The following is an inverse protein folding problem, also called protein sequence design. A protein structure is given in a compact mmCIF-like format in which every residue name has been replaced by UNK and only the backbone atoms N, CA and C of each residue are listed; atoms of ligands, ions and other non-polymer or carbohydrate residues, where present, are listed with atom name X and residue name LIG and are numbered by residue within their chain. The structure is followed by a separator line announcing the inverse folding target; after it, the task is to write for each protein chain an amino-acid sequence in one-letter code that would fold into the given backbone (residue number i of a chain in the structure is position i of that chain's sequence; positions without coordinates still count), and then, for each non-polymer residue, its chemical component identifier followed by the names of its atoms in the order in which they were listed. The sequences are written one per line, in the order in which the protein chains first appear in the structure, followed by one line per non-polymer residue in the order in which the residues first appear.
data_IF_776493377831
#
_entry.id   IF_776493377831
#
_cell.length_a   1.000
_cell.length_b   1.000
_cell.length_c   1.000
_cell.angle_alpha   90.00
_cell.angle_beta   90.00
_cell.angle_gamma   90.00
#
_symmetry.space_group_name_H-M   'P 1'
#
loop_
_entity.id
_entity.type
_entity.pdbx_description
1 polymer ?
#
# COMPACT_ATOMS: atom_id res chain seq x y z
N UNK A 1 74.77 -15.89 -15.18
CA UNK A 1 74.47 -17.23 -14.42
C UNK A 1 73.31 -16.50 -13.47
N UNK A 2 71.61 -16.95 -13.82
CA UNK A 2 70.75 -17.66 -14.63
C UNK A 2 69.94 -16.92 -15.38
N UNK A 3 69.33 -17.84 -16.64
CA UNK A 3 68.49 -16.63 -17.54
C UNK A 3 66.75 -17.55 -17.14
N UNK A 4 66.00 -16.56 -17.94
CA UNK A 4 64.61 -16.89 -18.09
C UNK A 4 64.26 -15.19 -18.06
N UNK A 5 64.64 -14.64 -19.55
CA UNK A 5 63.75 -13.93 -19.92
C UNK A 5 63.37 -14.47 -21.14
N UNK A 6 61.90 -14.35 -21.52
CA UNK A 6 61.49 -15.18 -22.45
C UNK A 6 59.85 -14.53 -23.03
N UNK A 7 59.95 -13.48 -24.09
CA UNK A 7 58.82 -13.05 -24.25
C UNK A 7 57.58 -13.64 -24.34
N UNK A 8 56.61 -13.53 -24.24
CA UNK A 8 55.16 -13.50 -25.26
C UNK A 8 54.24 -12.18 -25.06
N UNK A 9 54.81 -11.43 -25.75
CA UNK A 9 53.49 -10.61 -26.39
C UNK A 9 52.63 -11.78 -26.99
N UNK A 10 51.30 -11.60 -26.72
CA UNK A 10 50.57 -12.36 -27.56
C UNK A 10 48.95 -11.60 -26.86
N UNK A 11 48.08 -10.79 -27.91
CA UNK A 11 46.66 -10.45 -27.37
C UNK A 11 46.01 -10.03 -26.33
N UNK A 12 46.58 -8.47 -25.85
CA UNK A 12 45.49 -7.66 -25.77
C UNK A 12 43.98 -7.32 -26.30
N UNK A 13 42.64 -8.23 -25.50
CA UNK A 13 41.47 -7.71 -26.67
C UNK A 13 40.87 -7.37 -25.90
N UNK A 14 40.66 -5.70 -26.39
CA UNK A 14 39.96 -4.54 -25.91
C UNK A 14 38.51 -4.96 -25.93
N UNK A 15 38.04 -6.03 -25.48
CA UNK A 15 36.89 -6.03 -25.53
C UNK A 15 36.48 -6.99 -24.36
N UNK A 16 36.44 -6.60 -23.18
CA UNK A 16 35.49 -7.02 -21.53
C UNK A 16 34.75 -5.91 -21.31
N UNK A 17 33.59 -5.37 -21.97
CA UNK A 17 32.37 -5.02 -21.06
C UNK A 17 32.69 -5.61 -19.98
N UNK A 18 33.05 -5.61 -18.69
CA UNK A 18 32.34 -5.80 -17.27
C UNK A 18 31.08 -4.90 -17.41
N UNK A 19 30.28 -5.57 -17.00
CA UNK A 19 29.18 -5.16 -16.88
C UNK A 19 28.71 -3.94 -16.01
N UNK A 20 29.17 -2.77 -16.03
CA UNK A 20 28.68 -1.37 -15.25
C UNK A 20 27.48 -2.06 -14.60
N UNK A 21 27.86 -2.56 -12.83
CA UNK A 21 26.55 -3.14 -12.05
C UNK A 21 25.66 -1.45 -11.46
N UNK A 22 24.69 -1.35 -12.71
CA UNK A 22 23.94 0.23 -12.46
C UNK A 22 23.58 -0.09 -10.60
N UNK A 23 24.07 0.87 -10.58
CA UNK A 23 23.60 1.58 -8.86
C UNK A 23 22.21 0.68 -8.97
N UNK A 24 21.53 0.22 -7.38
CA UNK A 24 20.94 -0.23 -7.35
C UNK A 24 19.70 0.79 -7.38
N UNK A 25 18.77 0.64 -7.60
CA UNK A 25 17.80 1.92 -7.83
C UNK A 25 16.89 2.26 -6.49
N UNK A 26 16.99 3.74 -6.87
CA UNK A 26 16.25 4.18 -5.07
C UNK A 26 15.04 4.38 -5.07
N UNK A 27 14.62 3.47 -3.39
CA UNK A 27 12.99 3.66 -3.40
C UNK A 27 12.24 4.64 -3.56
N UNK A 28 11.38 5.32 -4.08
CA UNK A 28 10.71 7.06 -3.47
C UNK A 28 10.19 7.33 -2.21
N UNK A 29 10.59 6.22 -1.45
CA UNK A 29 10.13 6.26 -0.08
C UNK A 29 11.44 7.04 0.81
N UNK A 30 12.40 7.30 0.25
CA UNK A 30 13.48 7.72 0.85
C UNK A 30 13.79 9.42 0.18
N UNK A 31 12.75 9.59 -0.98
CA UNK A 31 12.50 11.17 -0.38
C UNK A 31 10.78 11.32 -0.05
N UNK A 32 11.14 12.04 0.93
CA UNK A 32 9.62 12.25 1.25
C UNK A 32 8.58 13.58 0.56
N UNK A 33 9.61 14.33 0.25
CA UNK A 33 9.26 15.51 -0.60
C UNK A 33 7.86 14.84 -2.03
N UNK A 34 9.11 14.16 -2.55
CA UNK A 34 8.47 13.68 -3.94
C UNK A 34 7.52 12.70 -3.82
N UNK A 35 7.98 11.93 -2.80
CA UNK A 35 6.61 10.94 -2.69
C UNK A 35 5.17 11.51 -2.26
N UNK A 36 5.54 12.46 -1.24
CA UNK A 36 3.83 13.42 -1.36
C UNK A 36 4.04 14.08 -2.78
N UNK A 37 4.45 14.68 -3.34
CA UNK A 37 3.87 15.05 -4.76
C UNK A 37 3.38 14.29 -5.71
N UNK A 38 3.93 12.60 -5.74
CA UNK A 38 3.73 12.12 -6.64
C UNK A 38 2.58 10.63 -5.97
N UNK A 39 2.14 11.38 -4.70
CA UNK A 39 1.12 10.42 -3.90
C UNK A 39 -0.07 11.46 -4.34
N UNK A 40 0.06 12.54 -3.92
CA UNK A 40 -1.21 13.60 -4.54
C UNK A 40 -1.48 13.78 -6.16
N UNK A 41 -0.53 13.57 -6.82
CA UNK A 41 -0.92 13.62 -8.43
C UNK A 41 -1.34 12.19 -8.41
N UNK A 42 -0.97 11.22 -8.14
CA UNK A 42 -1.61 9.99 -8.14
C UNK A 42 -3.03 10.40 -7.39
N UNK A 43 -3.68 10.60 -6.30
CA UNK A 43 -5.02 10.69 -6.38
C UNK A 43 -5.63 11.41 -6.96
N UNK A 44 -5.29 12.65 -7.53
CA UNK A 44 -5.81 13.68 -8.41
C UNK A 44 -5.85 12.84 -10.22
N UNK A 45 -5.21 11.73 -10.09
CA UNK A 45 -5.73 11.16 -11.39
C UNK A 45 -5.94 9.99 -11.57
N UNK A 46 -6.62 9.22 -10.54
CA UNK A 46 -7.31 8.29 -9.98
C UNK A 46 -8.53 8.54 -9.40
N UNK A 47 -9.34 7.27 -9.83
CA UNK A 47 -10.03 7.03 -8.49
C UNK A 47 -10.51 5.93 -7.87
N UNK A 48 -8.74 6.39 -7.12
CA UNK A 48 -8.55 5.17 -5.46
C UNK A 48 -9.34 5.71 -4.45
N UNK A 49 -9.84 7.05 -4.51
CA UNK A 49 -10.45 7.25 -3.25
C UNK A 49 -11.95 7.16 -3.53
N UNK A 50 -12.72 7.10 -4.38
CA UNK A 50 -13.90 7.01 -4.95
C UNK A 50 -14.08 5.99 -4.53
N UNK A 51 -13.45 4.40 -5.66
CA UNK A 51 -14.01 3.24 -5.32
C UNK A 51 -13.70 3.10 -4.21
N UNK A 52 -13.00 3.40 -2.80
CA UNK A 52 -12.93 3.05 -1.22
C UNK A 52 -14.28 3.30 -0.96
N UNK A 53 -14.64 4.77 -1.14
CA UNK A 53 -15.77 5.39 -0.68
C UNK A 53 -17.16 4.55 -1.04
N UNK A 54 -17.22 4.35 -2.18
CA UNK A 54 -18.17 3.56 -2.73
C UNK A 54 -18.27 1.84 -2.12
N UNK A 55 -17.14 1.52 -1.55
CA UNK A 55 -17.27 0.18 -0.79
C UNK A 55 -17.78 0.78 0.33
N UNK A 56 -17.06 1.55 0.89
CA UNK A 56 -17.20 2.33 2.23
C UNK A 56 -19.02 2.55 2.65
N UNK A 57 -19.50 3.03 1.37
CA UNK A 57 -21.38 3.30 1.56
C UNK A 57 -21.68 2.29 1.34
N UNK A 58 -21.43 1.41 0.04
CA UNK A 58 -22.20 0.31 -0.31
C UNK A 58 -22.35 -0.80 0.16
N UNK A 59 -20.88 -1.15 1.43
CA UNK A 59 -21.17 -2.56 1.47
C UNK A 59 -20.54 -2.76 3.12
N UNK A 60 -19.70 -1.84 3.58
CA UNK A 60 -19.03 -1.83 4.31
C UNK A 60 -20.34 -1.81 5.61
N UNK A 61 -21.37 -0.72 5.37
CA UNK A 61 -22.54 -1.03 6.84
C UNK A 61 -23.07 -2.38 7.36
N UNK A 62 -23.24 -3.25 6.16
CA UNK A 62 -23.65 -4.62 6.33
C UNK A 62 -22.61 -5.60 6.92
N UNK A 63 -21.14 -5.01 6.42
CA UNK A 63 -19.82 -6.02 7.53
C UNK A 63 -19.84 -5.15 9.26
N UNK A 64 -20.07 -3.89 9.08
CA UNK A 64 -20.00 -3.24 10.37
C UNK A 64 -21.45 -3.67 11.55
N UNK A 65 -22.54 -4.23 10.63
CA UNK A 65 -23.31 -4.48 11.40
C UNK A 65 -23.62 -5.75 12.57
N UNK A 66 -22.83 -6.93 12.45
CA UNK A 66 -22.56 -7.39 13.06
C UNK A 66 -21.49 -7.41 14.58
N UNK A 67 -20.91 -5.81 14.70
CA UNK A 67 -19.52 -5.56 15.35
C UNK A 67 -20.01 -5.00 16.84
N UNK A 68 -19.49 -5.64 17.40
CA UNK A 68 -19.77 -4.64 18.83
C UNK A 68 -20.50 -5.62 19.39
N UNK A 69 -21.74 -6.85 19.19
CA UNK A 69 -22.41 -7.48 19.68
C UNK A 69 -23.18 -7.24 21.36
N UNK A 70 -23.68 -5.46 20.93
CA UNK A 70 -24.45 -4.58 22.06
C UNK A 70 -23.58 -4.49 23.14
N UNK A 71 -21.98 -4.03 22.77
CA UNK A 71 -21.50 -3.09 23.69
C UNK A 71 -22.09 -1.67 23.40
N UNK A 72 -21.32 -0.56 24.61
CA UNK A 72 -22.03 0.94 24.60
C UNK A 72 -20.14 1.30 24.15
N UNK A 73 -19.49 0.44 23.90
CA UNK A 73 -18.33 1.00 23.07
C UNK A 73 -17.21 0.05 22.66
N UNK A 74 -16.72 0.61 21.51
CA UNK A 74 -16.06 0.05 20.52
C UNK A 74 -14.78 0.43 20.31
N UNK A 75 -13.61 -0.50 20.40
CA UNK A 75 -12.32 -0.16 20.11
C UNK A 75 -11.84 -0.59 18.61
N UNK A 76 -11.52 0.61 17.95
CA UNK A 76 -10.84 0.47 17.03
C UNK A 76 -9.81 0.55 16.70
N UNK A 77 -8.64 0.43 15.68
CA UNK A 77 -7.22 0.41 15.24
C UNK A 77 -6.98 0.51 13.88
N UNK A 78 -6.46 1.75 13.64
CA UNK A 78 -6.24 1.88 12.16
C UNK A 78 -4.95 1.89 12.03
N UNK A 79 -4.32 1.24 11.17
CA UNK A 79 -3.11 1.02 11.12
C UNK A 79 -2.69 1.57 9.17
N UNK A 80 -1.83 2.25 9.52
CA UNK A 80 -1.58 2.99 8.58
C UNK A 80 -2.05 4.32 7.99
N UNK A 81 -2.85 4.86 8.84
CA UNK A 81 -4.10 5.74 8.47
C UNK A 81 -4.21 6.79 7.75
N UNK A 82 -2.51 7.39 7.48
CA UNK A 82 -2.18 8.28 6.69
C UNK A 82 -3.18 9.69 7.00
N UNK A 83 -3.43 10.46 6.67
CA UNK A 83 -4.09 11.93 6.90
C UNK A 83 -5.68 11.59 6.95
N UNK A 84 -6.10 10.05 7.14
CA UNK A 84 -7.26 9.67 8.10
C UNK A 84 -8.87 10.09 7.04
N UNK A 85 -8.65 10.51 6.05
CA UNK A 85 -9.73 10.70 5.35
C UNK A 85 -10.72 9.17 5.05
N UNK A 86 -10.13 8.21 4.93
CA UNK A 86 -10.51 7.50 4.81
C UNK A 86 -11.06 6.66 5.66
N UNK A 87 -10.47 6.83 7.00
CA UNK A 87 -10.88 6.04 8.43
C UNK A 87 -12.06 7.26 8.44
N UNK A 88 -11.97 8.66 8.32
CA UNK A 88 -13.06 9.37 9.05
C UNK A 88 -14.76 8.79 8.26
N UNK A 89 -14.42 8.17 6.94
CA UNK A 89 -15.38 7.90 6.18
C UNK A 89 -15.79 6.12 6.56
N UNK A 90 -14.82 5.43 7.36
CA UNK A 90 -15.54 4.16 7.99
C UNK A 90 -16.08 4.52 9.72
N UNK A 91 -15.47 5.16 10.50
CA UNK A 91 -15.78 5.61 11.35
C UNK A 91 -17.12 6.53 11.25
N UNK A 92 -17.40 6.96 10.17
CA UNK A 92 -18.88 7.73 9.75
C UNK A 92 -19.97 6.83 10.07
N UNK A 93 -19.65 5.62 9.06
CA UNK A 93 -20.63 4.35 8.50
C UNK A 93 -20.83 3.89 9.64
N UNK A 94 -19.26 3.63 10.85
CA UNK A 94 -19.78 3.01 11.85
C UNK A 94 -20.49 3.71 12.74
N UNK A 95 -20.95 5.18 13.16
CA UNK A 95 -21.75 5.19 14.04
C UNK A 95 -22.97 5.38 13.60
N UNK A 96 -23.25 5.60 12.52
CA UNK A 96 -24.67 5.43 11.69
C UNK A 96 -25.19 3.92 12.19
N UNK A 97 -24.27 2.93 12.20
CA UNK A 97 -24.53 1.91 12.19
C UNK A 97 -25.02 1.37 13.51
N UNK A 98 -24.07 2.07 14.49
CA UNK A 98 -24.31 1.82 16.18
C UNK A 98 -24.00 3.56 16.60
N UNK A 99 -25.44 4.17 16.49
CA UNK A 99 -25.35 5.90 17.27
C UNK A 99 -25.30 5.67 18.25
N UNK A 100 -25.23 5.22 19.51
CA UNK A 100 -25.81 5.37 20.89
C UNK A 100 -23.84 5.04 21.19
N UNK A 101 -23.25 4.33 20.41
CA UNK A 101 -21.86 3.60 20.73
C UNK A 101 -20.75 5.06 20.69
N UNK A 102 -20.01 4.70 22.06
CA UNK A 102 -18.68 5.44 21.86
C UNK A 102 -17.51 5.01 21.32
N UNK A 103 -16.61 5.26 20.95
CA UNK A 103 -15.46 4.49 20.17
C UNK A 103 -14.03 5.09 20.44
N UNK A 104 -13.52 4.43 21.19
CA UNK A 104 -11.58 4.62 21.55
C UNK A 104 -10.86 4.08 19.87
N UNK A 105 -10.43 4.85 19.38
CA UNK A 105 -9.79 4.96 17.49
C UNK A 105 -8.73 5.22 18.21
N UNK A 106 -7.71 3.64 17.87
CA UNK A 106 -5.91 4.05 18.01
C UNK A 106 -5.85 4.41 16.87
N UNK A 107 -4.94 5.06 16.36
CA UNK A 107 -4.26 5.43 15.31
C UNK A 107 -2.70 5.34 15.27
N UNK A 108 -1.98 4.30 14.33
CA UNK A 108 -0.65 3.75 14.38
C UNK A 108 -0.55 3.98 12.62
N UNK A 109 0.26 5.61 12.90
CA UNK A 109 1.32 5.93 11.66
C UNK A 109 2.41 6.56 11.77
N UNK A 110 4.00 5.94 11.11
CA UNK A 110 4.86 6.38 11.11
C UNK A 110 5.10 7.75 11.09
N UNK A 111 4.09 8.80 10.04
CA UNK A 111 4.51 9.91 9.52
C UNK A 111 3.75 10.82 9.93
N UNK A 112 5.00 11.74 10.56
CA UNK A 112 4.61 12.92 11.94
C UNK A 112 3.56 14.05 10.83
N UNK A 113 3.93 13.86 9.37
CA UNK A 113 2.75 14.81 8.56
C UNK A 113 1.37 14.54 8.29
N UNK A 114 1.71 12.96 8.28
CA UNK A 114 0.55 12.36 8.20
C UNK A 114 -0.24 12.45 9.34
N UNK A 115 -0.02 12.21 10.36
CA UNK A 115 -0.28 12.21 11.73
C UNK A 115 -1.23 13.78 12.15
N UNK A 116 0.12 14.79 11.54
CA UNK A 116 -0.68 16.39 11.71
C UNK A 116 -1.99 17.01 10.81
N UNK A 117 -1.53 16.27 9.62
CA UNK A 117 -2.70 16.48 8.85
C UNK A 117 -4.17 15.67 9.34
N UNK A 118 -3.88 14.79 9.73
CA UNK A 118 -5.44 13.75 10.30
C UNK A 118 -5.55 14.56 11.95
N UNK A 119 -4.93 14.57 12.24
CA UNK A 119 -5.07 15.97 13.82
C UNK A 119 -5.63 16.97 13.16
N UNK A 120 -5.26 17.87 12.05
CA UNK A 120 -6.14 19.14 11.57
C UNK A 120 -7.56 18.78 11.03
N UNK A 121 -7.70 17.56 10.46
CA UNK A 121 -8.88 17.15 9.54
C UNK A 121 -9.67 16.89 11.16
N UNK A 122 -9.51 16.66 12.10
CA UNK A 122 -10.22 16.36 13.07
C UNK A 122 -10.64 17.26 14.13
N UNK A 123 -10.00 18.00 14.41
CA UNK A 123 -10.34 19.61 14.64
C UNK A 123 -11.40 20.03 14.26
N UNK A 124 -11.10 20.26 12.99
CA UNK A 124 -12.18 20.33 11.79
C UNK A 124 -13.49 20.29 11.91
N UNK A 125 -13.84 18.78 12.92
CA UNK A 125 -15.31 18.33 13.12
C UNK A 125 -15.64 18.12 14.40
N UNK A 126 -16.24 19.17 14.49
CA UNK A 126 -16.45 18.84 15.87
C UNK A 126 -17.82 17.92 16.97
N UNK A 127 -18.60 17.32 15.72
CA UNK A 127 -19.32 16.23 15.36
C UNK A 127 -18.69 14.81 15.79
N UNK A 128 -17.36 14.89 15.79
CA UNK A 128 -16.70 13.47 16.31
C UNK A 128 -16.25 13.41 17.69
N UNK A 129 -17.39 14.03 18.56
CA UNK A 129 -17.29 14.16 19.66
C UNK A 129 -17.59 12.90 20.56
N UNK A 130 -18.28 11.54 19.55
CA UNK A 130 -18.19 10.08 20.33
C UNK A 130 -17.32 9.11 20.21
N UNK A 131 -15.88 9.80 19.45
CA UNK A 131 -14.78 9.38 18.97
C UNK A 131 -13.59 9.87 20.31
N UNK A 132 -13.36 8.47 20.96
CA UNK A 132 -11.42 9.65 21.03
C UNK A 132 -10.34 8.95 20.75
N UNK A 133 -9.65 9.86 20.26
CA UNK A 133 -8.53 9.23 19.19
C UNK A 133 -7.00 9.41 19.93
N UNK A 134 -6.33 8.02 20.01
CA UNK A 134 -4.90 7.88 20.68
C UNK A 134 -4.29 7.95 19.63
N UNK A 135 -3.30 8.79 19.20
CA UNK A 135 -2.00 8.95 18.25
C UNK A 135 -0.89 8.11 18.38
N UNK A 136 -0.71 7.03 17.77
CA UNK A 136 0.86 6.44 17.86
C UNK A 136 1.70 6.82 16.98
N UNK A 137 2.46 7.40 16.82
CA UNK A 137 3.59 7.53 15.69
C UNK A 137 4.54 6.88 15.98
N UNK A 138 3.99 5.73 15.18
CA UNK A 138 5.42 4.25 15.35
C UNK A 138 4.62 3.86 14.35
N UNK A 139 5.62 2.59 13.70
CA UNK A 139 5.26 1.48 12.58
C UNK A 139 4.24 0.46 13.23
N UNK A 140 3.45 -0.47 12.23
CA UNK A 140 2.75 -1.75 12.72
C UNK A 140 3.94 -2.67 13.65
N UNK A 141 5.07 -2.72 13.12
CA UNK A 141 5.74 -3.77 13.63
C UNK A 141 6.27 -3.05 15.33
N UNK A 142 6.57 -1.78 15.27
CA UNK A 142 6.86 -1.18 16.69
C UNK A 142 5.78 -1.13 17.52
N UNK A 143 4.13 -0.95 16.92
CA UNK A 143 3.41 -1.31 17.62
C UNK A 143 2.94 -2.94 18.22
N UNK A 144 3.14 -3.44 17.40
CA UNK A 144 3.19 -4.85 17.91
C UNK A 144 4.48 -5.25 19.04
N UNK A 145 5.43 -4.54 18.54
CA UNK A 145 6.51 -5.07 20.05
C UNK A 145 5.95 -4.47 21.02
N UNK A 146 5.42 -2.89 20.97
CA UNK A 146 4.95 -2.53 22.06
C UNK A 146 3.39 -3.43 22.62
N UNK A 147 2.88 -3.61 21.72
CA UNK A 147 1.69 -4.15 22.55
C UNK A 147 2.09 -5.85 23.16
N UNK A 148 2.91 -6.45 23.13
CA UNK A 148 3.69 -8.09 23.57
C UNK A 148 4.16 -7.32 24.75
N UNK A 149 5.16 -6.36 24.78
CA UNK A 149 6.05 -5.72 25.68
C UNK A 149 5.01 -5.12 27.19
N UNK A 150 4.05 -4.59 26.89
CA UNK A 150 2.96 -4.34 27.84
C UNK A 150 2.14 -4.92 28.15
N UNK A 151 2.11 -6.28 27.64
CA UNK A 151 1.40 -7.46 27.75
C UNK A 151 -0.11 -7.23 27.98
N UNK A 152 -0.91 -5.95 26.85
CA UNK A 152 -1.93 -5.26 26.72
C UNK A 152 -2.71 -6.74 26.52
N UNK A 153 -4.23 -6.87 27.19
CA UNK A 153 -5.08 -7.85 26.88
C UNK A 153 -6.10 -7.29 26.00
N UNK A 154 -6.15 -6.18 25.42
CA UNK A 154 -7.40 -4.95 25.33
C UNK A 154 -7.38 -6.03 23.79
N UNK A 155 -8.96 -5.41 23.41
CA UNK A 155 -9.53 -6.38 22.23
C UNK A 155 -10.12 -5.31 20.90
N UNK A 156 -9.64 -5.34 19.69
CA UNK A 156 -10.55 -4.60 19.09
C UNK A 156 -10.90 -4.90 17.97
N UNK A 157 -12.69 -4.19 18.53
CA UNK A 157 -14.07 -4.91 17.73
C UNK A 157 -13.59 -4.25 15.70
N UNK A 158 -13.17 -3.40 15.65
CA UNK A 158 -12.58 -3.31 14.11
C UNK A 158 -11.12 -2.79 14.08
N UNK A 159 -10.48 -3.27 13.34
CA UNK A 159 -9.48 -2.94 12.64
C UNK A 159 -9.59 -2.43 11.24
N UNK A 160 -8.42 -1.98 10.69
CA UNK A 160 -8.07 -1.83 9.49
C UNK A 160 -6.97 -1.18 9.09
N UNK A 161 -6.52 -2.06 7.47
CA UNK A 161 -5.40 -2.08 6.98
C UNK A 161 -5.47 -1.35 5.34
N UNK A 162 -5.27 0.22 5.48
CA UNK A 162 -5.88 0.82 3.93
C UNK A 162 -4.39 1.16 3.28
N UNK A 163 -3.92 -0.19 1.80
CA UNK A 163 -2.66 0.62 1.38
C UNK A 163 -1.46 1.01 1.89
N UNK A 164 -1.44 -0.17 3.35
CA UNK A 164 -0.30 -0.05 3.81
C UNK A 164 0.52 -0.61 3.86
N UNK A 165 0.39 -2.13 3.99
CA UNK A 165 1.15 -3.39 3.60
C UNK A 165 1.76 -3.45 2.72
N UNK A 166 2.31 -2.78 1.60
CA UNK A 166 3.25 -2.76 0.79
C UNK A 166 4.69 -1.91 1.82
N UNK A 167 4.40 -1.77 3.00
CA UNK A 167 5.58 -1.00 3.94
C UNK A 167 5.67 -1.74 5.54
N UNK A 168 5.36 -3.34 5.38
CA UNK A 168 5.90 -3.90 6.20
C UNK A 168 6.77 -5.02 5.78
N UNK A 169 7.81 -5.80 6.33
CA UNK A 169 8.53 -6.63 6.05
C UNK A 169 7.71 -8.13 5.65
N UNK A 170 6.87 -8.12 6.64
CA UNK A 170 6.09 -9.17 6.89
C UNK A 170 5.03 -9.48 6.77
N UNK A 171 4.09 -9.21 5.21
CA UNK A 171 2.26 -8.80 5.70
C UNK A 171 1.59 -9.87 6.38
N UNK A 172 2.40 -11.44 6.67
CA UNK A 172 0.99 -12.52 6.94
C UNK A 172 1.65 -12.61 8.56
N UNK A 173 2.39 -12.18 8.86
CA UNK A 173 2.81 -12.43 10.68
C UNK A 173 2.44 -11.17 10.97
N UNK A 174 2.44 -9.80 10.21
CA UNK A 174 1.29 -8.33 10.53
C UNK A 174 0.01 -8.79 10.68
N UNK A 175 -0.65 -9.50 9.53
CA UNK A 175 -1.64 -10.25 9.76
C UNK A 175 -2.41 -10.57 11.01
N UNK A 176 -1.60 -11.37 10.89
CA UNK A 176 -1.67 -12.52 11.92
C UNK A 176 -1.77 -12.15 13.53
N UNK A 177 -1.13 -11.21 13.29
CA UNK A 177 -0.83 -10.26 15.12
C UNK A 177 -2.05 -9.63 14.94
N UNK A 178 -2.52 -8.89 14.20
CA UNK A 178 -3.71 -7.94 14.21
C UNK A 178 -5.22 -8.59 14.54
N UNK A 179 -4.78 -9.86 13.56
CA UNK A 179 -5.96 -11.04 14.25
C UNK A 179 -6.39 -11.62 15.15
N UNK A 180 -4.91 -11.48 16.05
CA UNK A 180 -5.31 -11.95 17.23
C UNK A 180 -5.98 -10.70 18.31
N UNK A 181 -5.82 -9.73 17.71
CA UNK A 181 -6.48 -9.01 18.44
C UNK A 181 -7.63 -8.64 18.28
N UNK A 182 -8.54 -9.15 17.72
CA UNK A 182 -10.13 -9.14 17.43
C UNK A 182 -10.84 -9.73 18.47
N UNK A 183 -11.77 -9.25 18.97
CA UNK A 183 -12.90 -9.67 19.57
C UNK A 183 -13.82 -10.37 19.19
N UNK A 184 -14.44 -10.87 19.52
CA UNK A 184 -16.15 -11.47 19.35
C UNK A 184 -16.16 -10.81 18.18
N UNK A 185 -16.97 -11.27 17.42
CA UNK A 185 -17.58 -10.53 15.84
C UNK A 185 -17.11 -9.54 15.93
N UNK A 186 -15.55 -9.21 15.70
CA UNK A 186 -14.90 -8.08 15.19
C UNK A 186 -14.30 -8.33 14.06
N UNK A 187 -13.74 -7.27 13.15
CA UNK A 187 -13.33 -7.25 11.83
C UNK A 187 -12.14 -6.77 11.76
N UNK A 188 -11.49 -7.69 10.97
CA UNK A 188 -10.15 -6.61 10.00
C UNK A 188 -10.47 -6.75 8.44
N UNK A 189 -10.21 -5.55 8.13
CA UNK A 189 -10.46 -5.13 6.67
C UNK A 189 -9.25 -4.77 6.18
N UNK A 190 -8.66 -5.08 4.94
CA UNK A 190 -7.60 -4.61 3.82
C UNK A 190 -8.10 -4.70 3.20
N UNK A 191 -7.49 -3.30 2.70
CA UNK A 191 -7.21 -2.96 1.41
C UNK A 191 -6.17 -2.69 0.60
N UNK A 192 -5.67 -3.70 -0.52
CA UNK A 192 -5.15 -3.70 -1.26
C UNK A 192 -4.83 -3.38 -2.73
N UNK A 193 -3.96 -3.19 -3.92
CA UNK A 193 -4.32 -3.57 -5.17
C UNK A 193 -4.53 -4.78 -5.40
N UNK A 194 -5.51 -5.31 -6.83
CA UNK A 194 -5.74 -6.64 -7.20
C UNK A 194 -4.44 -6.80 -8.06
N UNK A 195 -4.60 -8.23 -8.02
CA UNK A 195 -4.04 -9.50 -8.16
C UNK A 195 -3.68 -9.31 -9.88
N UNK A 196 -5.33 -8.69 -10.06
CA UNK A 196 -5.69 -8.50 -11.47
C UNK A 196 -5.35 -7.05 -12.33
N UNK A 197 -4.80 -6.41 -11.30
CA UNK A 197 -4.93 -5.11 -11.95
C UNK A 197 -3.24 -4.54 -12.08
N UNK A 198 -3.42 -3.45 -13.20
CA UNK A 198 -1.94 -3.34 -13.95
C UNK A 198 -0.99 -3.26 -12.75
N UNK A 199 -0.94 -3.30 -11.92
CA UNK A 199 0.05 -3.24 -10.58
C UNK A 199 0.33 -4.74 -10.53
N UNK A 200 -0.59 -5.83 -10.51
CA UNK A 200 0.04 -7.27 -10.21
C UNK A 200 0.39 -7.50 -11.40
N UNK A 201 0.46 -7.29 -12.82
CA UNK A 201 0.79 -7.33 -14.09
C UNK A 201 2.32 -6.54 -13.87
N UNK A 202 2.70 -5.66 -13.79
CA UNK A 202 3.64 -4.65 -13.42
C UNK A 202 4.73 -5.58 -12.48
N UNK A 203 4.33 -5.68 -11.16
CA UNK A 203 5.28 -6.70 -10.53
C UNK A 203 5.52 -7.43 -10.91
N UNK A 204 4.70 -8.61 -11.31
CA UNK A 204 4.92 -9.84 -12.23
C UNK A 204 6.28 -9.83 -12.55
N UNK A 205 6.29 -8.67 -13.71
CA UNK A 205 7.31 -8.93 -14.61
C UNK A 205 8.69 -8.29 -14.24
N UNK A 206 8.50 -7.31 -13.71
CA UNK A 206 9.41 -6.40 -12.83
C UNK A 206 9.70 -6.57 -11.65
N UNK A 207 9.44 -7.07 -10.89
CA UNK A 207 9.58 -7.55 -9.11
C UNK A 207 10.86 -7.62 -9.08
N UNK A 208 11.83 -8.47 -9.85
CA UNK A 208 13.13 -8.31 -9.20
C UNK A 208 13.97 -7.07 -9.59
N UNK A 209 13.68 -6.14 -10.66
CA UNK A 209 14.21 -4.98 -11.16
C UNK A 209 13.91 -3.55 -10.35
N UNK A 210 12.28 -3.91 -10.02
CA UNK A 210 11.84 -2.50 -9.23
C UNK A 210 11.67 -2.68 -7.70
N UNK A 211 11.51 -4.13 -7.25
CA UNK A 211 11.07 -4.02 -5.81
C UNK A 211 12.09 -4.36 -4.77
N UNK A 212 11.76 -3.04 -3.99
CA UNK A 212 12.89 -3.51 -2.51
C UNK A 212 12.52 -4.55 -1.86
N UNK A 213 13.56 -5.23 -1.14
CA UNK A 213 13.58 -6.55 -0.72
C UNK A 213 13.31 -6.37 0.38
N UNK A 214 13.67 -5.48 1.30
CA UNK A 214 13.49 -4.99 2.77
C UNK A 214 12.33 -4.51 3.11
N UNK A 215 11.47 -4.47 1.71
CA UNK A 215 9.84 -4.08 2.40
C UNK A 215 9.08 -4.79 1.58
N UNK A 216 7.74 -5.19 1.80
CA UNK A 216 6.94 -5.91 0.89
C UNK A 216 6.12 -4.95 -0.13
N UNK A 217 7.01 -4.51 -1.36
CA UNK A 217 6.73 -3.37 -1.90
C UNK A 217 5.65 -3.83 -3.38
N UNK A 218 5.39 -5.34 -3.26
CA UNK A 218 5.10 -5.54 -4.15
C UNK A 218 4.03 -6.12 -4.33
N UNK A 219 3.52 -6.02 -2.82
CA UNK A 219 2.19 -7.37 -2.26
C UNK A 219 0.95 -7.01 -2.83
N UNK A 220 0.10 -7.99 -3.23
CA UNK A 220 -1.29 -7.82 -3.93
C UNK A 220 -2.48 -8.23 -2.64
N UNK A 221 -3.54 -8.25 -2.90
CA UNK A 221 -4.51 -9.33 -2.42
C UNK A 221 -4.79 -10.49 -2.93
N UNK A 222 -3.81 -10.96 -4.16
CA UNK A 222 -3.54 -12.37 -3.96
C UNK A 222 -2.90 -13.22 -3.73
N UNK A 223 -1.45 -12.24 -3.23
CA UNK A 223 -0.85 -12.89 -2.10
C UNK A 223 -0.92 -12.90 -0.77
N UNK A 224 -2.17 -11.97 0.24
CA UNK A 224 -2.60 -12.56 1.08
C UNK A 224 -3.67 -13.12 1.11
N UNK A 225 -4.57 -13.73 -0.03
CA UNK A 225 -5.49 -14.60 0.02
C UNK A 225 -4.81 -16.10 0.48
N UNK A 226 -3.89 -16.06 -0.75
CA UNK A 226 -3.35 -17.37 -0.63
C UNK A 226 -2.34 -18.04 0.65
N UNK A 227 -1.87 -16.90 1.00
CA UNK A 227 -1.68 -16.61 2.45
C UNK A 227 -2.45 -17.17 3.83
N UNK A 228 -3.84 -16.41 3.69
CA UNK A 228 -5.25 -16.78 4.32
C UNK A 228 -5.32 -18.45 4.20
N UNK A 229 -5.65 -18.51 2.95
CA UNK A 229 -5.92 -20.22 2.26
C UNK A 229 -5.17 -21.21 3.45
N UNK A 230 -3.51 -20.66 2.93
CA UNK A 230 -2.66 -21.71 3.90
C UNK A 230 -2.26 -21.97 5.21
N UNK A 231 -3.51 -21.30 5.71
CA UNK A 231 -3.92 -20.74 6.98
C UNK A 231 -5.11 -21.44 7.44
N UNK A 232 -6.19 -21.87 6.97
CA UNK A 232 -7.21 -22.14 6.36
C UNK A 232 -8.30 -21.17 7.25
N UNK A 233 -7.91 -20.17 7.08
CA UNK A 233 -8.77 -18.40 7.55
C UNK A 233 -9.45 -17.93 6.76
N UNK A 234 -10.65 -18.38 7.47
CA UNK A 234 -11.95 -17.29 5.97
C UNK A 234 -11.99 -16.46 6.08
N UNK A 235 -11.93 -15.94 4.82
CA UNK A 235 -12.80 -14.42 4.56
C UNK A 235 -13.52 -14.06 3.47
N UNK A 236 -14.16 -12.74 3.85
CA UNK A 236 -14.70 -12.04 2.59
C UNK A 236 -13.95 -11.14 1.28
N UNK A 237 -14.09 -11.31 0.04
CA UNK A 237 -13.32 -10.43 -0.71
C UNK A 237 -14.31 -10.22 -1.56
N UNK A 238 -13.77 -8.47 -2.27
CA UNK A 238 -14.82 -7.35 -2.83
C UNK A 238 -13.67 -6.70 -3.82
N UNK A 239 -13.90 -7.33 -4.94
CA UNK A 239 -13.07 -5.99 -6.00
C UNK A 239 -14.05 -4.87 -6.58
N UNK A 240 -12.76 -4.01 -6.42
CA UNK A 240 -13.51 -2.32 -6.37
C UNK A 240 -12.85 -1.74 -7.75
N UNK A 241 -13.60 -1.64 -8.83
CA UNK A 241 -13.08 -0.98 -10.35
C UNK A 241 -12.34 0.28 -9.71
N UNK A 242 -10.80 0.48 -10.19
CA UNK A 242 -10.47 1.30 -10.22
C UNK A 242 -9.60 2.00 -11.30
N UNK A 243 -9.40 3.30 -11.57
CA UNK A 243 -8.55 3.67 -12.50
C UNK A 243 -7.62 5.11 -12.59
N UNK A 244 -6.11 4.89 -13.26
CA UNK A 244 -5.12 5.93 -13.30
C UNK A 244 -4.88 6.56 -14.68
N UNK A 245 -5.31 8.33 -14.51
CA UNK A 245 -4.57 8.03 -16.63
C UNK A 245 -3.79 8.69 -15.79
N UNK A 246 -2.47 7.75 -16.90
CA UNK A 246 -1.14 8.02 -17.08
C UNK A 246 -0.50 8.31 -18.46
N UNK A 247 -1.35 8.66 -18.93
CA UNK A 247 -1.35 9.68 -20.56
C UNK A 247 -0.11 10.45 -20.66
N UNK A 248 0.39 11.13 -19.48
CA UNK A 248 1.66 12.09 -19.69
C UNK A 248 2.97 11.15 -19.34
N UNK A 249 2.88 9.55 -18.67
CA UNK A 249 4.07 9.12 -18.71
C UNK A 249 4.80 8.95 -19.64
N UNK A 250 4.17 9.05 -20.75
CA UNK A 250 4.75 8.89 -22.33
C UNK A 250 4.58 9.76 -23.38
N UNK A 251 4.57 11.16 -22.33
CA UNK A 251 5.62 12.64 -22.87
C UNK A 251 6.65 12.47 -22.49
N UNK A 252 7.75 12.57 -23.30
CA UNK A 252 9.21 12.69 -22.49
C UNK A 252 9.64 13.56 -21.81
N UNK A 253 9.48 14.14 -20.62
CA UNK A 253 9.96 14.98 -20.09
C UNK A 253 8.74 16.08 -19.34
N UNK A 254 7.61 15.78 -19.47
CA UNK A 254 6.60 15.66 -18.99
C UNK A 254 6.65 15.42 -17.16
N UNK A 255 6.62 16.88 -16.70
CA UNK A 255 6.90 16.44 -15.18
C UNK A 255 5.87 15.95 -14.53
N UNK A 256 4.46 15.73 -14.56
CA UNK A 256 3.42 14.87 -14.10
C UNK A 256 3.70 13.25 -14.91
N UNK A 257 4.07 13.08 -16.39
CA UNK A 257 4.23 12.31 -16.23
C UNK A 257 5.59 11.14 -15.41
N UNK A 258 6.66 12.02 -15.00
CA UNK A 258 7.38 11.31 -14.63
C UNK A 258 7.05 11.57 -13.00
N UNK A 259 6.64 12.28 -12.29
CA UNK A 259 6.08 12.00 -10.83
C UNK A 259 5.37 10.91 -11.07
N UNK A 260 4.48 10.45 -12.29
CA UNK A 260 3.49 9.29 -12.23
C UNK A 260 3.93 8.39 -12.38
N UNK A 261 5.22 7.99 -12.90
CA UNK A 261 6.68 7.50 -13.85
C UNK A 261 7.39 6.45 -12.10
N UNK A 262 7.52 7.60 -11.27
CA UNK A 262 8.04 7.16 -9.97
C UNK A 262 7.01 6.75 -9.15
N UNK A 263 5.96 7.04 -9.10
CA UNK A 263 4.97 6.19 -8.29
C UNK A 263 4.82 4.58 -8.69
N UNK A 264 4.25 4.44 -9.97
CA UNK A 264 3.89 3.66 -10.83
C UNK A 264 5.10 2.40 -10.54
N UNK A 265 6.17 3.11 -10.38
CA UNK A 265 7.94 1.59 -10.23
C UNK A 265 8.16 1.52 -8.84
N UNK A 266 7.77 2.50 -7.95
CA UNK A 266 8.29 2.81 -6.55
C UNK A 266 9.86 3.31 -6.65
N UNK A 267 10.45 3.83 -7.19
CA UNK A 267 11.56 4.15 -7.62
C UNK A 267 11.78 5.46 -7.48
N UNK A 268 12.93 6.45 -7.50
CA UNK A 268 13.05 7.60 -7.22
C UNK A 268 13.69 8.46 -8.57
N UNK A 269 13.07 9.29 -8.83
CA UNK A 269 13.64 9.45 -10.91
C UNK A 269 13.72 8.61 -11.48
N UNK A 270 13.16 7.35 -11.67
CA UNK A 270 12.59 6.62 -12.24
C UNK A 270 13.33 6.56 -14.15
N UNK A 271 12.77 7.73 -14.67
CA UNK A 271 13.17 7.91 -16.22
C UNK A 271 14.47 8.33 -16.29
N UNK A 272 15.07 8.67 -15.58
CA UNK A 272 16.50 9.20 -14.81
C UNK A 272 17.69 7.78 -14.74
N UNK A 273 17.51 7.18 -13.88
CA UNK A 273 18.10 6.03 -12.92
C UNK A 273 18.00 4.69 -13.45
N UNK A 274 17.09 4.58 -13.93
CA UNK A 274 16.96 2.95 -14.83
C UNK A 274 17.38 3.00 -15.83
N UNK A 275 17.93 1.96 -16.47
CA UNK A 275 18.54 1.85 -17.74
C UNK A 275 17.97 1.78 -18.85
N UNK A 276 17.97 2.20 -19.96
CA UNK A 276 17.16 2.13 -21.22
C UNK A 276 16.08 1.27 -21.57
N UNK A 277 16.81 -0.02 -21.42
CA UNK A 277 16.08 -1.21 -21.61
C UNK A 277 14.85 -1.71 -20.50
N UNK A 278 15.04 -1.33 -19.48
CA UNK A 278 14.41 -1.33 -18.42
C UNK A 278 12.96 -0.03 -18.32
N UNK A 279 13.18 1.08 -18.62
CA UNK A 279 12.46 2.13 -19.00
C UNK A 279 11.73 2.13 -19.99
N UNK A 280 12.16 1.54 -21.01
CA UNK A 280 11.59 1.20 -22.66
C UNK A 280 10.62 -0.70 -22.03
N UNK A 281 11.46 -0.93 -21.30
CA UNK A 281 10.14 -2.01 -21.16
C UNK A 281 9.25 -2.20 -20.04
N UNK A 282 9.05 -1.16 -19.30
CA UNK A 282 8.22 -0.94 -18.69
C UNK A 282 6.98 0.12 -18.56
N UNK A 283 7.35 1.31 -19.86
CA UNK A 283 6.52 2.07 -20.65
C UNK A 283 5.64 1.07 -21.78
N UNK A 284 6.26 -0.25 -21.95
CA UNK A 284 5.80 -0.87 -22.94
C UNK A 284 4.66 -1.49 -22.10
N UNK A 285 4.83 -1.95 -21.14
CA UNK A 285 4.05 -2.81 -20.32
C UNK A 285 3.05 -2.09 -19.95
N UNK A 286 3.28 -0.90 -19.42
CA UNK A 286 2.07 0.43 -18.95
C UNK A 286 1.08 0.68 -20.00
N UNK A 287 1.60 0.37 -21.36
CA UNK A 287 0.82 0.48 -22.65
C UNK A 287 0.23 -0.51 -23.00
N UNK A 288 0.31 -1.50 -22.60
CA UNK A 288 -0.27 -3.28 -22.55
C UNK A 288 -1.25 -3.36 -22.06
N UNK A 289 -2.86 -3.80 -23.13
CA UNK A 289 -4.26 -4.33 -22.21
C UNK A 289 -3.85 -4.89 -21.12
N UNK A 290 -3.09 -5.39 -20.45
CA UNK A 290 -3.14 -6.52 -19.19
C UNK A 290 -2.82 -5.42 -18.27
N UNK A 291 -2.57 -4.09 -18.82
CA UNK A 291 -2.04 -3.07 -17.57
C UNK A 291 -3.18 -1.78 -17.90
N UNK A 292 -4.00 -1.77 -19.11
CA UNK A 292 -4.18 -0.43 -19.46
C UNK A 292 -5.17 -0.32 -20.86
N UNK A 293 -6.07 0.06 -20.36
CA UNK A 293 -7.00 0.59 -21.79
C UNK A 293 -6.88 1.87 -22.26
N UNK A 294 -6.97 2.12 -24.00
CA UNK A 294 -6.68 2.87 -24.55
C UNK A 294 -7.62 3.54 -25.68
N UNK A 295 -7.82 4.67 -25.68
CA UNK A 295 -8.79 5.32 -26.62
C UNK A 295 -7.69 6.33 -27.06
N UNK A 296 -7.73 7.53 -28.10
CA UNK A 296 -7.39 7.61 -29.11
C UNK A 296 -6.10 8.77 -28.36
N UNK A 297 -6.34 9.68 -27.82
CA UNK A 297 -5.82 10.25 -26.69
C UNK A 297 -5.38 10.09 -25.46
N UNK A 298 -6.00 9.01 -24.80
CA UNK A 298 -5.78 8.66 -22.98
C UNK A 298 -5.39 7.21 -23.00
N UNK A 299 -4.43 6.67 -22.23
CA UNK A 299 -3.98 5.36 -21.70
C UNK A 299 -4.63 5.77 -20.04
N UNK A 300 -5.36 4.51 -19.60
CA UNK A 300 -6.35 4.74 -18.64
C UNK A 300 -5.81 3.13 -17.62
N UNK A 301 -4.95 3.13 -16.78
CA UNK A 301 -3.85 2.00 -16.05
C UNK A 301 -5.13 1.62 -15.22
N UNK A 302 -5.27 -0.14 -15.48
CA UNK A 302 -5.86 -0.17 -14.13
C UNK A 302 -5.71 -0.52 -12.90
N UNK A 303 -6.26 0.44 -12.14
CA UNK A 303 -5.86 0.50 -10.45
C UNK A 303 -6.90 -0.31 -9.65
N UNK A 304 -7.07 -1.09 -10.17
CA UNK A 304 -8.22 -2.00 -9.10
C UNK A 304 -7.80 -2.32 -7.85
N UNK A 305 -8.36 -2.30 -6.95
CA UNK A 305 -8.04 -2.79 -5.53
C UNK A 305 -9.49 -3.90 -5.60
N UNK A 306 -8.47 -4.55 -4.54
CA UNK A 306 -9.62 -5.79 -3.54
C UNK A 306 -9.55 -5.41 -2.48
N UNK A 307 -10.74 -5.84 -1.65
CA UNK A 307 -11.20 -5.69 -0.24
C UNK A 307 -11.15 -7.34 0.79
N UNK A 308 -9.99 -7.37 1.46
CA UNK A 308 -10.63 -8.85 2.64
C UNK A 308 -11.07 -8.10 3.38
N UNK A 309 -12.44 -8.89 4.23
CA UNK A 309 -13.02 -8.82 5.55
C UNK A 309 -12.22 -10.24 6.36
N UNK A 310 -11.87 -9.97 7.03
CA UNK A 310 -11.06 -11.07 7.77
C UNK A 310 -11.81 -11.25 9.46
N UNK A 311 -12.69 -12.53 9.85
CA UNK A 311 -13.18 -12.86 10.90
C UNK A 311 -12.03 -13.00 12.16
N UNK A 312 -12.49 -13.06 13.19
CA UNK A 312 -11.93 -13.71 14.29
C UNK A 312 -11.50 -14.95 14.22
N UNK A 313 -10.50 -15.97 14.10
CA UNK A 313 -10.36 -17.16 14.16
C UNK A 313 -11.67 -17.95 15.47
N UNK A 314 -12.11 -18.55 14.88
CA UNK A 314 -13.09 -19.88 15.79
C UNK A 314 -12.13 -20.13 16.77
#
# INVERSE_FOLDING_TARGET
MNPNKIHRFIFYSPDRFEPIMASPLMSLVHDDDRYQKSFQLFLERSSEHQCMKDFIHNKLPHILASIGDGKSHLNVIGVGSGAGEIDLEMLSELHKRHPEVTVDNEVVEPSSQQLHNYKVLVSQKPELNYIKFTWNKMTASEFEENWKQKKMTKKADFIHMIQMLYYVKDPGATISFFQSLLDKNGKLIIILVSEKSGFGTLWRKYRNQLCNTEISQCVTTGDIKRFLDSKGVSYQSFVLPSHMDITECFTEGDEKGELLLDFLTEVLDFSKTASPELKAGVLELLRHPDCSSRSEDRVVFNNNLGVLVIDKPI
#
